data_IF_721415058831
#
_entry.id   IF_721415058831
#
_cell.length_a   1.000
_cell.length_b   1.000
_cell.length_c   1.000
_cell.angle_alpha   90.00
_cell.angle_beta   90.00
_cell.angle_gamma   90.00
#
_symmetry.space_group_name_H-M   'P 1'
#
loop_
_entity.id
_entity.type
_entity.pdbx_description
1 polymer ?
#
# COMPACT_ATOMS: atom_id res chain seq x y z
N UNK A 1 -6.50 -21.81 5.79
CA UNK A 1 -6.83 -20.98 4.44
C UNK A 1 -5.39 -21.17 4.34
N UNK A 2 -5.49 -21.97 2.42
CA UNK A 2 -4.32 -21.53 1.37
C UNK A 2 -3.28 -20.43 1.33
N UNK A 3 -3.83 -19.24 1.80
CA UNK A 3 -2.82 -18.05 2.01
C UNK A 3 -2.66 -17.03 3.17
N UNK A 4 -2.59 -18.13 3.84
CA UNK A 4 -2.18 -18.05 5.00
C UNK A 4 -0.91 -18.63 5.88
N UNK A 5 -0.23 -19.94 4.94
CA UNK A 5 0.30 -20.44 5.47
C UNK A 5 1.85 -19.95 4.77
N UNK A 6 3.10 -19.70 5.73
CA UNK A 6 4.42 -18.90 4.38
C UNK A 6 4.52 -19.62 3.71
N UNK A 7 4.91 -20.98 3.75
CA UNK A 7 5.62 -21.64 2.05
C UNK A 7 4.53 -21.06 0.85
N UNK A 8 3.55 -20.37 0.62
CA UNK A 8 2.55 -19.83 -0.33
C UNK A 8 3.03 -18.38 -0.43
N UNK A 9 3.67 -18.27 -1.91
CA UNK A 9 3.83 -16.94 -2.11
C UNK A 9 2.87 -15.57 -1.67
N UNK A 10 2.02 -16.26 -1.87
CA UNK A 10 0.46 -15.44 -1.72
C UNK A 10 0.66 -14.61 -0.72
N UNK A 11 1.15 -15.45 0.37
CA UNK A 11 1.45 -14.82 2.12
C UNK A 11 2.55 -14.11 1.97
N UNK A 12 3.76 -13.91 1.35
CA UNK A 12 4.53 -13.14 1.54
C UNK A 12 4.13 -11.48 0.78
N UNK A 13 3.21 -11.30 -0.44
CA UNK A 13 2.87 -10.67 -1.37
C UNK A 13 2.05 -9.89 -0.54
N UNK A 14 1.09 -10.42 0.46
CA UNK A 14 0.17 -10.25 0.99
C UNK A 14 0.85 -9.32 2.09
N UNK A 15 1.67 -9.44 2.76
CA UNK A 15 2.45 -8.57 4.07
C UNK A 15 3.68 -7.92 3.41
N UNK A 16 3.61 -7.97 2.36
CA UNK A 16 4.78 -6.59 1.34
C UNK A 16 4.02 -5.45 0.82
N UNK A 17 2.57 -5.83 0.45
CA UNK A 17 1.62 -4.68 -0.10
C UNK A 17 1.41 -3.48 0.58
N UNK A 18 0.84 -3.94 1.96
CA UNK A 18 0.91 -2.66 3.04
C UNK A 18 1.96 -1.52 2.91
N UNK A 19 3.34 -1.67 3.00
CA UNK A 19 4.73 -1.18 3.08
C UNK A 19 4.43 -0.24 2.15
N UNK A 20 4.04 -0.45 0.24
CA UNK A 20 4.29 0.30 -0.65
C UNK A 20 3.21 1.52 -0.40
N UNK A 21 2.39 1.95 0.50
CA UNK A 21 1.74 2.86 1.06
C UNK A 21 2.37 3.97 1.89
N UNK A 22 3.34 3.87 2.24
CA UNK A 22 4.13 4.10 3.25
C UNK A 22 5.28 5.23 2.69
N UNK A 23 5.75 3.94 1.76
CA UNK A 23 7.25 4.23 1.38
C UNK A 23 7.33 5.38 0.22
N UNK A 24 6.01 5.78 -0.83
CA UNK A 24 6.18 6.79 -1.76
C UNK A 24 5.03 8.31 -1.13
N UNK A 25 4.93 7.87 0.34
CA UNK A 25 4.14 9.45 1.18
C UNK A 25 2.82 8.25 1.23
N UNK A 26 2.29 8.62 2.47
CA UNK A 26 1.34 7.88 3.07
C UNK A 26 -0.19 8.30 2.01
N UNK A 27 -1.28 7.35 1.95
CA UNK A 27 -2.48 7.51 1.23
C UNK A 27 -2.94 9.29 1.23
N UNK A 28 -3.11 9.42 2.82
CA UNK A 28 -3.42 10.68 3.01
C UNK A 28 -2.48 11.83 1.98
N UNK A 29 -1.19 11.94 2.66
CA UNK A 29 -0.48 12.63 2.06
C UNK A 29 -0.55 12.72 0.29
N UNK A 30 -0.38 11.45 -0.53
CA UNK A 30 -0.57 11.59 -1.29
C UNK A 30 -2.14 12.58 -2.13
N UNK A 31 -2.93 11.92 -1.46
CA UNK A 31 -4.52 12.57 -1.47
C UNK A 31 -4.22 14.53 -1.58
N UNK A 32 -3.54 15.01 -0.18
CA UNK A 32 -3.60 15.88 -0.30
C UNK A 32 -2.40 16.62 -1.31
N UNK A 33 -1.58 16.21 -2.10
CA UNK A 33 -0.92 16.54 -3.01
C UNK A 33 -1.49 16.46 -4.47
N UNK A 34 -2.46 15.34 -4.53
CA UNK A 34 -3.56 15.71 -5.67
C UNK A 34 -4.16 16.37 -5.51
N UNK A 35 -4.99 16.82 -4.20
CA UNK A 35 -5.92 17.81 -3.73
C UNK A 35 -5.42 19.00 -4.37
N UNK A 36 -4.06 19.88 -3.66
CA UNK A 36 -3.49 21.04 -3.98
C UNK A 36 -2.65 20.99 -5.89
N UNK A 37 -3.18 19.66 -6.53
CA UNK A 37 -2.72 19.97 -8.16
C UNK A 37 -3.80 20.17 -8.85
N UNK A 38 -5.01 20.05 -7.98
CA UNK A 38 -6.54 20.04 -8.79
C UNK A 38 -7.19 21.49 -8.48
N UNK A 39 -6.27 22.25 -7.06
CA UNK A 39 -6.96 23.73 -7.34
C UNK A 39 -7.88 23.47 -5.97
N UNK A 40 -8.38 22.60 -5.47
CA UNK A 40 -8.86 22.46 -4.22
C UNK A 40 -8.20 23.31 -2.83
#
# INVERSE_FOLDING_TARGET
GYGYMEEYEIARRYRDIPVSAIYAGTNEVMKMIIAKHLGL
#
